data_IF_490606921812
#
_entry.id   IF_490606921812
#
_cell.length_a   1.000
_cell.length_b   1.000
_cell.length_c   1.000
_cell.angle_alpha   90.00
_cell.angle_beta   90.00
_cell.angle_gamma   90.00
#
_symmetry.space_group_name_H-M   'P 1'
#
loop_
_entity.id
_entity.type
_entity.pdbx_description
1 polymer ?
#
# COMPACT_ATOMS: atom_id res chain seq x y z
N UNK A 1 -10.87 -22.18 -21.16
CA UNK A 1 -9.46 -22.38 -20.57
C UNK A 1 -8.90 -21.28 -20.34
N UNK A 2 -8.07 -20.83 -19.74
CA UNK A 2 -6.98 -19.89 -19.85
C UNK A 2 -6.69 -19.43 -21.80
N UNK A 3 -6.79 -18.07 -22.40
CA UNK A 3 -6.42 -18.42 -23.42
C UNK A 3 -5.75 -16.83 -23.95
N UNK A 4 -5.90 -15.74 -23.19
CA UNK A 4 -5.50 -14.59 -23.28
C UNK A 4 -4.45 -14.61 -22.33
N UNK A 5 -3.19 -13.68 -23.18
CA UNK A 5 -1.69 -13.52 -22.58
C UNK A 5 -1.48 -12.99 -20.92
N UNK A 6 -2.94 -12.09 -20.59
CA UNK A 6 -2.74 -11.71 -19.47
C UNK A 6 -2.85 -12.75 -18.16
N UNK A 7 -4.01 -13.72 -18.65
CA UNK A 7 -4.49 -14.74 -17.79
C UNK A 7 -3.60 -15.71 -17.69
N UNK A 8 -2.89 -16.38 -18.90
CA UNK A 8 -1.62 -17.12 -18.67
C UNK A 8 -0.46 -16.32 -18.38
N UNK A 9 -0.02 -15.34 -18.46
CA UNK A 9 0.78 -14.66 -17.66
C UNK A 9 0.64 -14.56 -16.26
N UNK A 10 -0.42 -14.03 -15.73
CA UNK A 10 -1.14 -14.32 -13.82
C UNK A 10 -0.84 -15.62 -13.25
N UNK A 11 -1.32 -16.41 -13.93
CA UNK A 11 -0.94 -17.62 -13.48
C UNK A 11 0.38 -18.35 -13.53
N UNK A 12 1.46 -18.04 -14.52
CA UNK A 12 2.19 -18.13 -13.92
C UNK A 12 3.41 -17.70 -13.26
N UNK A 13 3.04 -15.57 -13.13
CA UNK A 13 3.63 -15.66 -11.61
C UNK A 13 3.24 -16.02 -10.40
N UNK A 14 1.69 -16.59 -10.77
CA UNK A 14 1.42 -17.23 -9.04
C UNK A 14 1.83 -18.18 -8.33
N UNK A 15 2.27 -19.04 -9.67
CA UNK A 15 2.38 -20.53 -9.70
C UNK A 15 3.68 -19.91 -9.32
N UNK A 16 5.02 -19.58 -10.10
CA UNK A 16 6.33 -18.84 -9.96
C UNK A 16 6.65 -18.60 -8.62
N UNK A 17 5.75 -17.74 -7.78
CA UNK A 17 6.14 -17.54 -6.43
C UNK A 17 5.46 -18.43 -5.18
N UNK A 18 4.70 -19.09 -5.82
CA UNK A 18 3.95 -20.22 -4.53
C UNK A 18 5.15 -21.16 -4.31
N UNK A 19 4.93 -21.61 -2.70
CA UNK A 19 5.60 -22.83 -2.18
C UNK A 19 5.08 -23.98 -2.87
N UNK A 20 6.25 -24.79 -3.27
CA UNK A 20 6.42 -25.77 -5.08
C UNK A 20 6.17 -25.24 -5.84
N UNK A 21 5.95 -24.25 -6.17
CA UNK A 21 5.33 -23.66 -7.86
C UNK A 21 6.25 -23.49 -8.56
N UNK A 22 6.62 -25.58 -9.27
CA UNK A 22 7.95 -25.66 -10.39
C UNK A 22 7.29 -25.72 -11.88
N UNK A 23 7.66 -25.41 -12.71
CA UNK A 23 7.85 -25.47 -14.18
C UNK A 23 8.16 -27.20 -14.40
N UNK A 24 7.17 -27.52 -15.33
CA UNK A 24 8.04 -29.19 -15.93
C UNK A 24 8.10 -28.82 -17.29
N UNK A 25 9.78 -29.10 -17.40
CA UNK A 25 10.17 -28.81 -19.24
C UNK A 25 10.62 -30.05 -19.74
N UNK A 26 10.13 -30.80 -20.57
CA UNK A 26 10.46 -31.82 -21.52
C UNK A 26 12.22 -31.98 -21.03
N UNK A 27 12.94 -31.35 -21.52
CA UNK A 27 14.63 -31.21 -21.20
C UNK A 27 14.51 -29.96 -20.40
N UNK A 28 14.63 -30.56 -19.05
CA UNK A 28 15.61 -29.40 -18.06
C UNK A 28 16.83 -28.71 -18.45
N UNK A 29 17.91 -29.41 -19.46
CA UNK A 29 19.04 -28.86 -19.47
C UNK A 29 19.14 -28.01 -20.76
N UNK A 30 17.46 -27.24 -21.35
CA UNK A 30 17.73 -26.73 -22.46
C UNK A 30 17.84 -24.95 -21.64
N UNK A 31 19.21 -24.68 -21.74
CA UNK A 31 19.14 -23.28 -21.40
C UNK A 31 18.17 -22.50 -21.98
N UNK A 32 18.05 -21.95 -23.02
CA UNK A 32 17.18 -21.29 -23.46
C UNK A 32 15.23 -21.23 -23.04
N UNK A 33 14.87 -22.76 -23.02
CA UNK A 33 13.58 -22.61 -22.56
C UNK A 33 13.38 -22.66 -20.84
N UNK A 34 14.43 -22.92 -19.71
CA UNK A 34 14.39 -22.94 -18.34
C UNK A 34 14.88 -21.43 -18.59
N UNK A 35 16.04 -20.39 -19.16
CA UNK A 35 16.13 -18.99 -19.07
C UNK A 35 15.29 -18.10 -19.23
N UNK A 36 14.32 -18.73 -20.67
CA UNK A 36 12.89 -17.97 -21.12
C UNK A 36 12.11 -17.45 -19.61
N UNK A 37 11.76 -19.23 -19.50
CA UNK A 37 10.39 -18.98 -18.11
C UNK A 37 10.97 -18.94 -17.00
N UNK A 38 12.33 -18.45 -16.22
CA UNK A 38 12.50 -18.17 -15.38
C UNK A 38 12.82 -16.62 -15.77
N UNK A 39 13.63 -15.74 -16.59
CA UNK A 39 13.47 -14.58 -16.79
C UNK A 39 12.10 -13.43 -16.72
N UNK A 40 11.23 -14.54 -17.61
CA UNK A 40 9.77 -13.43 -17.37
C UNK A 40 8.62 -13.88 -16.41
N UNK A 41 9.47 -14.36 -15.97
CA UNK A 41 8.74 -14.81 -14.56
C UNK A 41 9.33 -13.92 -13.13
N UNK A 42 10.63 -13.64 -13.05
CA UNK A 42 11.57 -13.00 -12.51
C UNK A 42 11.09 -11.58 -12.73
N UNK A 43 10.79 -11.08 -14.06
CA UNK A 43 10.47 -9.61 -14.70
C UNK A 43 9.31 -9.26 -13.98
N UNK A 44 8.66 -10.22 -14.03
CA UNK A 44 6.85 -9.89 -13.32
C UNK A 44 7.40 -10.09 -11.90
N UNK A 45 7.83 -10.88 -11.46
CA UNK A 45 7.65 -10.71 -9.83
C UNK A 45 7.92 -9.49 -9.37
N UNK A 46 9.36 -9.12 -10.31
CA UNK A 46 9.73 -7.75 -9.34
C UNK A 46 8.87 -6.56 -9.55
N UNK A 47 7.45 -6.79 -9.96
CA UNK A 47 6.59 -5.98 -9.70
C UNK A 47 5.96 -5.84 -8.72
N UNK A 48 5.59 -7.32 -8.64
CA UNK A 48 4.68 -7.99 -6.86
C UNK A 48 5.71 -8.05 -5.94
N UNK A 49 7.01 -8.08 -5.90
CA UNK A 49 8.02 -8.44 -4.74
C UNK A 49 7.78 -6.69 -4.28
N UNK A 50 7.93 -5.67 -4.94
CA UNK A 50 7.60 -4.25 -4.38
C UNK A 50 6.43 -4.02 -4.05
N UNK A 51 5.02 -4.86 -4.27
CA UNK A 51 4.33 -4.45 -3.87
C UNK A 51 4.04 -5.20 -2.18
N UNK A 52 4.45 -6.69 -2.09
CA UNK A 52 4.97 -7.85 -1.28
C UNK A 52 5.81 -6.76 -0.05
N UNK A 53 6.85 -6.65 -0.50
CA UNK A 53 7.75 -5.30 0.16
C UNK A 53 7.59 -4.67 0.91
N UNK A 54 6.71 -3.48 0.46
CA UNK A 54 6.03 -2.58 0.56
C UNK A 54 5.34 -2.92 1.63
N UNK A 55 4.32 -3.91 1.57
CA UNK A 55 3.16 -4.07 2.88
C UNK A 55 4.12 -4.95 3.78
N UNK A 56 4.95 -5.12 3.48
CA UNK A 56 5.99 -5.73 4.77
C UNK A 56 7.07 -4.44 5.73
N UNK A 57 6.97 -3.92 4.81
CA UNK A 57 7.54 -2.33 5.76
C UNK A 57 6.33 -2.08 6.78
N UNK A 58 5.19 -1.98 5.86
CA UNK A 58 4.56 -1.01 6.84
C UNK A 58 3.79 -1.74 8.08
N UNK A 59 4.07 -3.52 8.32
CA UNK A 59 3.42 -4.20 9.19
C UNK A 59 5.09 -4.05 10.38
N UNK A 60 6.46 -3.41 9.86
CA UNK A 60 7.65 -3.55 10.65
C UNK A 60 7.01 -1.48 11.45
N UNK A 61 5.90 -1.27 10.91
CA UNK A 61 6.20 0.26 11.73
C UNK A 61 5.38 0.27 12.97
N UNK A 62 6.52 0.39 14.04
CA UNK A 62 5.74 0.62 15.62
C UNK A 62 4.58 1.46 15.28
N UNK A 63 3.37 1.09 15.59
CA UNK A 63 2.25 2.15 15.35
C UNK A 63 1.76 2.36 17.22
N UNK A 64 2.59 1.92 17.71
CA UNK A 64 2.42 2.10 19.61
C UNK A 64 1.37 1.26 20.25
N UNK A 65 1.25 1.39 21.09
CA UNK A 65 -0.21 0.94 22.17
C UNK A 65 -1.19 1.90 22.66
N UNK A 66 -1.18 3.30 22.23
CA UNK A 66 -2.01 4.06 22.23
C UNK A 66 -3.19 4.11 21.27
N UNK A 67 -4.23 4.45 21.54
CA UNK A 67 -5.79 4.35 20.61
C UNK A 67 -5.11 5.50 20.34
N UNK A 68 -5.61 4.52 18.30
CA UNK A 68 -6.05 5.99 17.54
C UNK A 68 -6.51 7.11 17.77
N UNK A 69 -6.04 8.11 17.36
CA UNK A 69 -6.92 9.55 17.37
C UNK A 69 -6.61 9.75 18.91
N UNK A 70 -5.83 9.49 19.76
CA UNK A 70 -5.76 9.62 21.02
C UNK A 70 -5.81 11.15 21.88
N UNK A 71 -6.74 11.94 22.25
CA UNK A 71 -7.16 12.94 22.67
C UNK A 71 -6.82 13.53 24.04
N UNK A 72 -6.02 14.00 24.34
CA UNK A 72 -5.18 14.20 25.54
C UNK A 72 -5.48 16.13 26.35
N UNK A 73 -5.59 15.99 27.62
CA UNK A 73 -5.68 18.06 28.08
C UNK A 73 -4.74 17.99 28.10
N UNK A 74 -4.55 19.52 28.47
CA UNK A 74 -3.68 20.39 28.10
C UNK A 74 -2.43 19.63 28.83
N UNK A 75 -1.18 20.17 27.74
CA UNK A 75 0.34 19.95 28.35
C UNK A 75 0.72 18.09 28.22
N UNK A 76 -0.61 17.24 27.78
CA UNK A 76 -0.20 15.77 27.48
C UNK A 76 0.31 15.32 25.88
N UNK A 77 -0.30 16.65 25.12
CA UNK A 77 0.29 15.91 23.85
C UNK A 77 1.97 16.36 23.81
N UNK A 78 2.40 15.02 23.27
CA UNK A 78 3.58 15.51 22.90
C UNK A 78 3.84 15.49 21.40
N UNK A 79 5.40 15.65 21.27
CA UNK A 79 5.45 14.78 19.42
C UNK A 79 5.52 13.72 19.24
N UNK A 80 5.04 13.39 17.96
CA UNK A 80 4.66 12.09 17.52
C UNK A 80 6.37 11.46 17.37
N UNK A 81 6.17 10.10 17.18
CA UNK A 81 7.30 9.58 17.39
C UNK A 81 7.71 9.59 15.80
N UNK A 82 9.06 10.57 15.22
CA UNK A 82 8.99 10.62 13.73
C UNK A 82 9.45 9.47 12.99
N UNK A 83 10.19 8.65 13.64
CA UNK A 83 10.48 7.09 12.67
C UNK A 83 8.99 6.41 12.49
N UNK A 84 8.13 6.53 13.26
CA UNK A 84 6.65 5.89 13.06
C UNK A 84 5.95 6.72 12.16
N UNK A 85 5.89 8.03 12.23
CA UNK A 85 5.37 9.13 11.54
C UNK A 85 5.83 8.31 9.63
N UNK A 86 7.20 8.93 9.69
CA UNK A 86 8.01 8.82 8.22
C UNK A 86 8.07 7.00 7.86
N UNK A 87 7.97 6.57 8.90
CA UNK A 87 7.74 4.76 8.57
C UNK A 87 6.41 4.35 7.92
N UNK A 88 5.29 5.10 8.63
CA UNK A 88 3.89 4.73 8.14
C UNK A 88 3.96 5.83 6.83
N UNK A 89 4.61 6.90 6.45
CA UNK A 89 4.14 7.54 5.26
C UNK A 89 5.06 6.77 4.10
N UNK A 90 5.86 6.54 4.65
CA UNK A 90 6.82 5.48 3.34
C UNK A 90 6.48 4.20 2.82
N UNK A 91 5.75 3.44 4.09
CA UNK A 91 4.83 2.26 3.60
C UNK A 91 3.65 2.50 2.71
N UNK A 92 3.27 3.62 3.30
CA UNK A 92 1.92 3.60 2.21
C UNK A 92 2.46 4.05 0.56
N UNK A 93 3.48 5.16 0.75
CA UNK A 93 3.83 5.36 -0.24
C UNK A 93 4.49 3.83 -1.27
N UNK A 94 4.97 3.31 -0.21
CA UNK A 94 5.66 2.06 -1.69
C UNK A 94 4.40 1.21 -1.83
N UNK A 95 3.04 1.25 -1.24
CA UNK A 95 2.10 0.28 -1.72
C UNK A 95 1.54 1.08 -2.57
N UNK A 96 1.43 2.39 -2.65
CA UNK A 96 0.43 2.89 -3.86
C UNK A 96 1.35 2.68 -5.15
N UNK A 97 2.74 3.00 -5.09
CA UNK A 97 3.61 3.08 -6.23
C UNK A 97 3.41 1.53 -6.80
N UNK A 98 3.94 0.85 -5.93
CA UNK A 98 3.49 -0.96 -6.04
C UNK A 98 2.04 -1.20 -6.97
N UNK A 99 1.49 -0.91 -6.11
CA UNK A 99 -0.41 -1.39 -6.71
C UNK A 99 -0.35 -0.43 -8.08
N UNK A 100 0.31 0.23 -8.59
CA UNK A 100 0.33 0.99 -9.47
C UNK A 100 -0.97 2.28 -9.67
N UNK A 101 -0.96 2.48 -8.27
CA UNK A 101 -1.73 3.87 -7.89
C UNK A 101 -1.63 4.86 -8.55
N UNK A 102 -2.73 5.95 -9.18
CA UNK A 102 -2.28 6.94 -10.27
C UNK A 102 -2.96 7.79 -9.30
N UNK A 103 -2.42 8.57 -8.21
CA UNK A 103 -2.97 9.60 -7.50
C UNK A 103 -2.41 11.35 -8.10
N UNK A 104 -1.97 11.25 -9.63
CA UNK A 104 -1.53 12.21 -10.66
C UNK A 104 -2.93 13.05 -10.91
N UNK A 105 -4.31 11.90 -10.92
CA UNK A 105 -4.94 12.30 -11.17
C UNK A 105 -6.40 13.33 -10.03
N UNK A 106 -5.67 12.92 -9.41
CA UNK A 106 -6.28 12.88 -8.19
C UNK A 106 -6.61 14.66 -7.84
N UNK A 107 -7.77 15.31 -7.72
CA UNK A 107 -7.54 17.09 -7.30
C UNK A 107 -7.88 17.03 -6.43
N UNK A 108 -6.41 18.07 -5.67
CA UNK A 108 -6.31 18.48 -4.34
C UNK A 108 -8.10 19.28 -3.74
N UNK A 109 -7.85 18.88 -2.73
CA UNK A 109 -8.97 19.83 -1.84
C UNK A 109 -8.68 21.62 -2.37
N UNK A 110 -9.99 22.21 -2.22
CA UNK A 110 -9.77 23.43 -2.49
C UNK A 110 -10.29 24.20 -1.14
N UNK A 111 -10.83 23.66 -0.22
CA UNK A 111 -10.80 24.35 1.08
C UNK A 111 -9.86 24.53 1.97
N UNK A 112 -9.77 25.99 2.33
CA UNK A 112 -8.82 26.10 3.64
C UNK A 112 -8.96 27.01 4.62
N UNK A 113 -10.59 26.74 5.43
CA UNK A 113 -11.04 26.74 5.93
C UNK A 113 -10.36 26.86 7.80
N UNK A 114 -9.81 25.52 7.50
CA UNK A 114 -9.65 24.28 9.25
C UNK A 114 -8.38 24.67 9.42
N UNK A 115 -7.73 25.55 9.04
CA UNK A 115 -6.01 25.27 9.20
C UNK A 115 -6.18 25.69 10.82
N UNK A 116 -6.76 26.61 11.96
CA UNK A 116 -6.84 26.19 13.21
C UNK A 116 -7.24 24.80 13.80
N UNK A 117 -6.91 24.06 12.48
CA UNK A 117 -6.65 22.41 13.79
C UNK A 117 -5.20 21.92 14.29
N UNK A 118 -4.41 22.90 13.72
CA UNK A 118 -3.01 23.07 13.61
C UNK A 118 -2.78 23.20 15.52
N UNK A 119 -3.40 24.07 15.76
CA UNK A 119 -3.64 24.13 17.30
C UNK A 119 -3.41 23.11 18.43
N UNK A 120 -3.99 21.87 17.89
CA UNK A 120 -4.09 20.05 18.13
C UNK A 120 -2.83 19.38 18.45
N UNK A 121 -1.73 20.20 17.26
CA UNK A 121 -0.79 19.44 17.09
C UNK A 121 0.71 19.87 18.45
N UNK A 122 0.15 20.55 18.92
CA UNK A 122 1.17 21.47 20.30
C UNK A 122 1.33 20.62 21.44
N UNK A 123 2.35 20.65 21.77
CA UNK A 123 2.39 20.07 23.08
C UNK A 123 2.43 20.80 24.16
N UNK A 124 2.59 22.11 24.63
CA UNK A 124 1.49 23.06 25.57
C UNK A 124 0.38 23.56 25.04
N UNK A 125 -0.92 22.55 25.02
CA UNK A 125 -1.94 22.40 25.30
C UNK A 125 -3.00 23.84 25.31
N UNK A 126 -2.61 24.89 25.30
CA UNK A 126 -2.71 26.06 25.59
C UNK A 126 -3.94 26.59 24.41
N UNK A 127 -3.65 26.35 23.27
CA UNK A 127 -4.74 26.80 22.65
C UNK A 127 -5.47 26.02 21.48
N UNK A 128 -5.85 24.92 21.82
CA UNK A 128 -6.70 23.84 21.02
C UNK A 128 -8.16 24.01 22.09
N UNK A 129 -9.40 24.44 21.40
CA UNK A 129 -10.53 24.44 22.03
C UNK A 129 -11.32 23.09 21.24
N UNK A 130 -12.92 23.22 21.80
CA UNK A 130 -13.77 22.52 20.71
C UNK A 130 -13.96 22.86 19.44
N UNK A 131 -13.82 24.10 19.31
CA UNK A 131 -13.90 25.00 17.60
C UNK A 131 -13.04 24.38 17.06
N UNK A 132 -11.61 24.13 16.83
CA UNK A 132 -10.42 23.59 16.60
C UNK A 132 -10.92 22.07 16.75
N UNK A 133 -10.97 21.52 17.11
CA UNK A 133 -11.43 20.15 17.31
C UNK A 133 -12.56 19.86 16.12
N UNK A 134 -13.44 20.70 15.92
CA UNK A 134 -14.42 20.78 14.99
C UNK A 134 -13.62 20.99 13.47
N UNK A 135 -12.92 21.67 13.45
CA UNK A 135 -11.89 22.08 11.81
C UNK A 135 -11.35 21.01 11.79
N UNK A 136 -10.86 20.12 12.20
CA UNK A 136 -10.27 18.95 12.66
C UNK A 136 -11.41 17.80 12.08
N UNK A 137 -12.04 17.55 12.35
CA UNK A 137 -13.13 16.66 12.40
C UNK A 137 -13.52 17.12 10.59
N UNK A 138 -14.17 18.22 10.53
CA UNK A 138 -14.76 19.03 9.03
C UNK A 138 -13.28 18.83 8.24
N UNK A 139 -12.00 19.50 8.20
CA UNK A 139 -11.02 19.14 7.43
C UNK A 139 -10.86 17.02 7.09
N UNK A 140 -11.09 16.69 7.81
CA UNK A 140 -10.98 14.67 7.51
C UNK A 140 -12.31 14.35 6.93
N UNK A 141 -13.28 15.06 7.31
CA UNK A 141 -14.70 14.39 6.75
C UNK A 141 -15.50 15.35 5.00
N UNK A 142 -14.39 16.36 5.09
CA UNK A 142 -14.25 17.01 3.91
C UNK A 142 -13.59 16.67 2.38
N UNK A 143 -12.74 15.96 2.61
CA UNK A 143 -11.91 15.32 1.95
C UNK A 143 -12.31 13.41 1.62
N UNK A 144 -11.79 13.27 0.56
CA UNK A 144 -11.86 11.45 -0.15
C UNK A 144 -10.97 11.09 0.28
N UNK A 145 -10.74 9.81 0.69
CA UNK A 145 -9.35 8.61 1.07
C UNK A 145 -8.32 8.93 0.11
N UNK A 146 -8.65 8.78 -1.01
CA UNK A 146 -7.69 9.29 -2.27
C UNK A 146 -6.54 10.57 -1.90
N UNK A 147 -7.15 11.49 -1.40
CA UNK A 147 -6.96 13.07 -1.60
C UNK A 147 -5.96 12.93 -0.05
N UNK A 148 -6.41 12.00 0.84
CA UNK A 148 -5.57 12.24 1.54
C UNK A 148 -4.23 11.41 1.54
N UNK A 149 -4.46 10.15 0.69
CA UNK A 149 -3.71 9.14 0.07
C UNK A 149 -2.54 10.05 -0.50
N UNK A 150 -3.30 10.72 -1.87
CA UNK A 150 -1.84 11.58 -2.45
C UNK A 150 -1.48 12.55 -1.73
N UNK A 151 -1.93 13.34 -0.61
CA UNK A 151 -1.02 14.29 0.14
C UNK A 151 0.20 13.33 1.32
N UNK A 152 -0.09 12.00 1.84
CA UNK A 152 0.84 11.27 2.29
C UNK A 152 1.77 10.55 1.15
N UNK A 153 1.67 10.45 0.36
CA UNK A 153 2.12 9.98 -0.67
C UNK A 153 3.49 10.92 -1.55
N UNK A 154 2.82 12.09 -1.94
CA UNK A 154 3.31 13.47 -2.26
C UNK A 154 4.34 14.02 -0.83
N UNK A 155 4.08 13.75 0.40
CA UNK A 155 4.93 14.36 1.38
C UNK A 155 6.18 13.45 1.64
N UNK A 156 5.60 12.04 1.83
CA UNK A 156 6.64 10.89 1.51
C UNK A 156 8.20 10.83 0.68
N UNK A 157 7.79 11.61 -0.72
CA UNK A 157 8.50 11.48 -1.45
C UNK A 157 9.42 12.59 -1.76
N UNK A 158 9.36 13.96 -0.64
CA UNK A 158 10.02 14.79 0.03
C UNK A 158 11.09 14.07 0.41
N UNK A 159 12.47 14.86 0.56
CA UNK A 159 14.27 14.67 1.51
C UNK A 159 14.07 14.76 2.41
N UNK A 160 14.40 14.00 3.60
CA UNK A 160 14.33 13.68 5.04
C UNK A 160 14.39 14.96 5.82
N UNK A 161 15.01 15.81 5.08
CA UNK A 161 15.32 17.34 5.95
C UNK A 161 13.94 17.96 6.12
N UNK A 162 13.09 17.80 5.20
CA UNK A 162 11.38 18.45 4.71
C UNK A 162 10.91 17.84 5.61
N UNK A 163 11.21 16.52 6.42
CA UNK A 163 10.07 15.53 7.12
C UNK A 163 10.56 15.83 8.66
N UNK A 164 11.14 16.92 9.07
CA UNK A 164 11.69 16.86 10.65
C UNK A 164 9.90 17.96 11.26
N UNK A 165 10.27 17.40 12.11
CA UNK A 165 9.05 17.27 13.00
C UNK A 165 9.12 19.11 13.45
N UNK A 166 7.53 19.94 13.04
CA UNK A 166 8.42 21.60 13.59
C UNK A 166 6.99 22.14 13.91
N UNK A 167 6.97 22.80 14.97
CA UNK A 167 5.29 23.48 15.03
C UNK A 167 4.03 23.69 13.30
N UNK A 168 3.30 23.80 14.28
CA UNK A 168 2.18 23.60 13.06
C UNK A 168 2.27 24.93 12.34
N UNK A 169 2.17 25.94 12.43
CA UNK A 169 2.70 27.31 12.11
C UNK A 169 3.52 27.43 10.94
N UNK A 170 4.79 26.39 11.23
CA UNK A 170 6.01 26.12 9.90
C UNK A 170 6.19 25.03 9.43
N UNK A 171 5.01 24.34 9.56
CA UNK A 171 4.86 22.81 8.94
C UNK A 171 4.80 23.14 7.57
N UNK A 172 5.79 22.63 6.76
CA UNK A 172 5.32 22.76 5.46
C UNK A 172 4.86 21.50 4.08
N UNK A 173 4.70 20.25 5.11
CA UNK A 173 4.10 19.26 4.61
C UNK A 173 3.58 18.26 5.59
N UNK A 174 2.89 17.75 5.36
CA UNK A 174 1.91 16.50 6.46
C UNK A 174 2.71 15.61 7.23
N UNK A 175 4.10 15.24 6.84
CA UNK A 175 4.78 14.69 7.82
C UNK A 175 5.26 15.44 8.77
N UNK A 176 5.73 16.96 8.15
CA UNK A 176 6.49 17.58 9.61
C UNK A 176 5.66 18.00 10.60
N UNK A 177 4.25 18.01 10.03
CA UNK A 177 2.91 18.75 10.92
C UNK A 177 2.97 17.59 11.80
N UNK A 178 2.75 16.09 11.22
CA UNK A 178 2.29 14.87 12.04
C UNK A 178 3.40 15.02 13.07
N UNK A 179 4.79 14.78 12.61
CA UNK A 179 5.48 15.09 14.06
C UNK A 179 5.43 15.50 15.00
N UNK A 180 5.61 17.00 14.28
CA UNK A 180 5.14 18.30 15.57
C UNK A 180 6.26 18.40 16.65
N UNK A 181 6.11 19.50 17.12
CA UNK A 181 6.84 20.33 17.92
C UNK A 181 6.26 20.78 19.41
N UNK A 182 6.98 21.32 20.08
CA UNK A 182 6.60 21.92 21.30
C UNK A 182 5.24 23.10 21.33
N UNK A 183 5.50 23.57 20.40
CA UNK A 183 4.11 24.95 20.00
C UNK A 183 3.14 24.61 19.40
N UNK A 184 2.21 25.03 20.18
CA UNK A 184 0.50 25.13 19.20
C UNK A 184 0.60 26.53 18.47
N UNK A 185 0.15 26.46 17.63
CA UNK A 185 -0.71 27.54 16.36
C UNK A 185 -1.39 26.84 15.13
N UNK A 186 -2.18 27.81 14.64
CA UNK A 186 -2.49 27.17 13.15
C UNK A 186 -1.87 27.23 12.27
N UNK A 187 -2.25 26.09 11.15
CA UNK A 187 -1.45 25.65 9.68
C UNK A 187 -1.50 26.68 8.92
N UNK A 188 0.02 27.85 8.31
CA UNK A 188 -0.22 28.95 7.92
C UNK A 188 1.45 28.64 6.67
N UNK A 189 1.61 27.45 6.47
CA UNK A 189 2.16 27.44 5.59
C UNK A 189 1.62 26.53 4.00
N UNK A 190 1.84 27.40 2.95
CA UNK A 190 1.24 26.76 2.05
C UNK A 190 0.76 25.44 1.74
N UNK A 191 1.51 24.49 2.40
CA UNK A 191 1.46 22.97 2.12
C UNK A 191 0.73 22.14 3.15
N UNK A 192 0.09 23.10 3.79
CA UNK A 192 -0.40 23.00 5.05
C UNK A 192 -1.98 23.66 5.05
N UNK A 193 -2.21 24.88 4.19
CA UNK A 193 -3.41 24.91 4.44
C UNK A 193 -5.03 24.60 3.74
N UNK A 194 -4.53 23.92 2.76
CA UNK A 194 -5.73 22.57 2.31
C UNK A 194 -6.15 21.99 2.99
N UNK A 195 -7.63 21.58 3.39
CA UNK A 195 -8.58 20.16 4.29
C UNK A 195 -7.81 19.22 3.94
N UNK A 196 -7.54 18.97 2.54
CA UNK A 196 -6.38 17.32 2.07
C UNK A 196 -5.54 17.26 2.96
N UNK A 197 -4.23 17.91 3.24
CA UNK A 197 -3.14 18.50 3.77
C UNK A 197 -3.27 17.85 5.08
N UNK A 198 -4.32 19.08 5.56
CA UNK A 198 -4.86 19.12 7.24
C UNK A 198 -4.80 17.51 7.78
N UNK A 199 -5.74 16.64 6.99
CA UNK A 199 -6.37 15.29 6.79
C UNK A 199 -5.20 14.74 7.12
N UNK A 200 -4.26 15.00 5.74
CA UNK A 200 -3.10 13.47 5.89
C UNK A 200 -2.25 13.88 7.13
N UNK A 201 -1.97 14.78 7.66
CA UNK A 201 -1.21 15.42 8.75
C UNK A 201 -1.79 14.74 9.93
N UNK A 202 -3.43 14.74 10.03
CA UNK A 202 -3.80 14.03 11.42
C UNK A 202 -4.18 12.64 11.04
N UNK A 203 -4.45 12.30 10.18
CA UNK A 203 -4.03 10.51 10.19
C UNK A 203 -2.85 10.36 10.38
N UNK A 204 -2.11 10.47 9.60
CA UNK A 204 -0.44 10.24 9.92
C UNK A 204 -0.18 10.51 11.35
N UNK A 205 -0.45 11.56 12.28
CA UNK A 205 -0.19 11.53 13.44
C UNK A 205 -1.18 10.40 14.89
N UNK A 206 -2.58 10.08 13.97
CA UNK A 206 -3.29 9.67 14.87
C UNK A 206 -3.43 8.71 14.63
N UNK A 207 -2.49 7.95 13.90
CA UNK A 207 -1.62 6.37 13.80
C UNK A 207 -0.56 6.03 14.33
N UNK A 208 0.39 6.94 14.54
CA UNK A 208 1.90 7.75 14.63
C UNK A 208 1.71 6.85 16.32
N UNK A 209 3.19 6.21 16.50
CA UNK A 209 3.74 5.98 17.79
C UNK A 209 3.90 7.52 18.71
N UNK A 210 3.22 7.66 20.04
CA UNK A 210 3.12 8.79 20.83
C UNK A 210 2.52 9.96 19.98
N UNK A 211 1.29 9.21 18.73
CA UNK A 211 0.97 10.46 18.19
C UNK A 211 -0.45 11.13 19.24
N UNK A 212 -0.30 12.30 19.77
CA UNK A 212 -1.83 12.02 20.43
C UNK A 212 -1.99 14.03 20.22
N UNK A 213 -3.20 14.33 20.26
CA UNK A 213 -4.05 15.71 20.27
C UNK A 213 -4.39 16.53 21.30
N UNK A 214 -3.24 17.61 21.72
CA UNK A 214 -3.48 18.47 22.31
C UNK A 214 -4.77 19.21 22.73
N UNK A 215 -5.96 19.02 23.79
CA UNK A 215 -7.36 20.02 23.46
C UNK A 215 -7.22 20.78 24.99
N UNK A 216 -7.13 21.82 25.36
CA UNK A 216 -7.78 22.69 26.16
C UNK A 216 -8.45 22.09 27.30
N UNK A 217 -9.66 21.43 27.59
CA UNK A 217 -10.49 20.99 28.20
C UNK A 217 -10.85 19.10 27.60
N UNK A 218 -10.00 18.66 28.08
CA UNK A 218 -10.39 16.91 27.44
C UNK A 218 -11.34 16.23 28.00
N UNK A 219 -12.25 17.01 28.56
CA UNK A 219 -13.63 16.94 29.16
C UNK A 219 -14.61 17.28 28.14
N UNK A 220 -14.52 17.86 27.29
CA UNK A 220 -15.18 18.58 26.36
C UNK A 220 -15.41 17.57 25.39
N UNK A 221 -16.73 16.79 25.67
CA UNK A 221 -17.38 15.27 24.80
C UNK A 221 -17.37 15.02 23.83
N UNK A 222 -18.16 16.02 23.03
CA UNK A 222 -18.94 15.37 21.72
C UNK A 222 -18.49 15.74 20.67
N UNK A 223 -18.46 17.18 20.62
CA UNK A 223 -17.93 17.76 19.46
C UNK A 223 -16.27 18.00 19.21
N UNK A 224 -15.51 18.29 20.46
CA UNK A 224 -14.09 17.72 20.52
C UNK A 224 -13.36 16.63 20.24
N UNK A 225 -13.60 16.21 21.62
CA UNK A 225 -12.50 14.51 21.68
C UNK A 225 -12.99 13.73 20.95
N UNK A 226 -14.34 13.66 20.63
CA UNK A 226 -14.87 12.35 19.90
C UNK A 226 -15.05 12.92 18.56
N UNK A 227 -15.28 14.06 18.22
CA UNK A 227 -15.28 14.39 16.60
C UNK A 227 -13.66 14.05 15.95
N UNK A 228 -12.51 14.61 16.68
CA UNK A 228 -11.06 13.97 16.16
C UNK A 228 -11.19 12.77 16.04
N UNK A 229 -11.71 11.90 17.53
CA UNK A 229 -11.48 10.02 17.18
C UNK A 229 -12.01 9.93 16.11
N UNK A 230 -13.19 10.40 15.66
CA UNK A 230 -14.23 9.44 14.95
C UNK A 230 -14.09 9.75 13.64
N UNK A 231 -13.74 11.13 13.48
CA UNK A 231 -12.64 11.63 11.72
C UNK A 231 -11.07 10.47 11.63
N UNK A 232 -10.47 10.49 12.86
CA UNK A 232 -9.19 10.22 12.81
C UNK A 232 -9.89 8.29 12.19
N UNK A 233 -10.62 7.69 13.13
CA UNK A 233 -10.75 6.41 13.01
C UNK A 233 -11.53 6.26 12.06
N UNK A 234 -12.05 7.13 10.97
CA UNK A 234 -13.27 6.77 9.84
C UNK A 234 -12.02 7.03 8.59
N UNK A 235 -10.95 7.93 8.87
CA UNK A 235 -10.19 7.88 7.53
C UNK A 235 -9.16 6.85 7.93
N UNK A 236 -8.80 6.21 9.29
CA UNK A 236 -7.94 5.41 9.50
C UNK A 236 -8.52 3.89 9.05
N UNK A 237 -9.64 3.91 9.13
CA UNK A 237 -10.06 2.44 8.54
C UNK A 237 -9.83 2.35 6.93
N UNK A 238 -9.39 3.17 6.53
CA UNK A 238 -8.99 3.84 4.85
C UNK A 238 -8.00 2.64 4.97
N UNK A 239 -6.69 2.88 5.38
CA UNK A 239 -5.66 2.69 5.74
C UNK A 239 -5.28 1.10 6.76
N UNK A 240 -6.52 0.72 7.55
CA UNK A 240 -6.29 -0.37 7.95
C UNK A 240 -6.05 -1.30 6.97
N UNK A 241 -7.37 -1.27 6.24
CA UNK A 241 -7.35 -2.28 4.87
C UNK A 241 -5.81 -3.14 4.60
N UNK A 242 -5.20 -1.42 4.20
CA UNK A 242 -3.69 -1.65 3.59
C UNK A 242 -2.80 -2.45 4.49
N UNK A 243 -2.54 -1.70 5.81
CA UNK A 243 -2.23 -2.43 6.90
C UNK A 243 -2.40 -4.08 6.57
N UNK A 244 -3.69 -4.20 7.23
CA UNK A 244 -4.62 -5.79 6.88
C UNK A 244 -3.97 -6.77 6.11
N UNK A 245 -4.13 -5.92 4.24
CA UNK A 245 -3.87 -6.93 3.25
C UNK A 245 -2.26 -7.08 3.34
N UNK A 246 -1.27 -5.80 3.91
CA UNK A 246 0.55 -6.22 4.13
C UNK A 246 0.52 -7.57 5.21
N UNK A 247 -0.16 -7.34 6.08
CA UNK A 247 0.04 -8.64 7.32
C UNK A 247 -0.33 -9.89 6.69
N UNK A 248 -1.48 -9.71 5.49
CA UNK A 248 -2.24 -11.05 5.13
C UNK A 248 -0.96 -11.72 4.02
N UNK A 249 -0.38 -10.87 3.44
CA UNK A 249 0.96 -11.56 2.82
C UNK A 249 2.18 -11.69 3.31
N UNK A 250 2.26 -11.16 4.37
CA UNK A 250 3.18 -11.52 5.23
C UNK A 250 3.42 -12.87 5.84
N UNK A 251 2.04 -13.21 6.13
CA UNK A 251 1.70 -14.89 6.60
C UNK A 251 1.83 -15.78 5.17
N UNK A 252 2.01 -15.40 4.55
CA UNK A 252 2.34 -15.99 3.23
C UNK A 252 3.58 -17.02 3.38
N UNK A 253 3.41 -18.17 3.35
CA UNK A 253 4.70 -19.26 2.85
C UNK A 253 5.48 -19.33 1.49
N UNK A 254 5.65 -18.34 0.92
CA UNK A 254 6.44 -18.86 -0.44
C UNK A 254 7.60 -19.58 -0.57
N UNK A 255 7.75 -20.60 0.29
CA UNK A 255 9.09 -21.69 0.64
C UNK A 255 10.19 -21.04 -0.12
N UNK A 256 11.08 -22.21 -0.05
CA UNK A 256 12.60 -22.09 0.04
C UNK A 256 12.94 -22.10 -1.56
N UNK A 257 11.94 -22.32 -2.49
CA UNK A 257 12.28 -22.92 -3.92
C UNK A 257 12.51 -21.53 -4.33
N UNK A 258 13.40 -21.60 -5.67
CA UNK A 258 13.97 -20.31 -6.23
C UNK A 258 12.99 -19.87 -7.31
N UNK A 259 12.27 -18.77 -7.52
CA UNK A 259 11.07 -18.44 -8.39
C UNK A 259 11.64 -18.56 -9.02
N UNK A 260 10.38 -18.96 -10.27
CA UNK A 260 10.43 -19.49 -11.44
C UNK A 260 11.07 -20.93 -11.88
N UNK A 261 11.31 -21.26 -10.77
CA UNK A 261 11.77 -22.70 -10.42
C UNK A 261 11.53 -24.03 -11.89
N UNK A 262 12.29 -23.75 -12.87
CA UNK A 262 12.19 -25.05 -13.84
C UNK A 262 12.43 -26.71 -13.99
N UNK A 263 11.84 -27.13 -13.87
CA UNK A 263 12.28 -28.96 -13.17
C UNK A 263 11.98 -29.40 -14.47
N UNK A 264 13.32 -31.03 -14.65
CA UNK A 264 12.66 -31.96 -15.63
C UNK A 264 11.45 -32.50 -15.26
N UNK A 265 10.81 -33.00 -16.70
CA UNK A 265 9.91 -33.87 -16.87
C UNK A 265 9.47 -34.77 -15.80
N UNK A 266 8.12 -34.45 -15.35
CA UNK A 266 7.38 -35.34 -14.00
C UNK A 266 8.22 -34.99 -12.63
N UNK A 267 8.96 -33.56 -12.82
CA UNK A 267 8.91 -33.39 -11.22
C UNK A 267 8.53 -32.10 -11.02
N UNK A 268 7.83 -31.25 -11.81
CA UNK A 268 6.51 -30.73 -11.49
C UNK A 268 5.87 -30.74 -10.93
N UNK A 269 5.56 -30.75 -9.72
CA UNK A 269 4.03 -31.10 -8.67
C UNK A 269 3.01 -29.45 -9.14
N UNK A 270 2.48 -29.99 -7.96
CA UNK A 270 1.47 -29.09 -8.21
C UNK A 270 1.99 -27.80 -6.78
N UNK A 271 1.51 -27.01 -7.39
CA UNK A 271 2.04 -25.82 -6.49
C UNK A 271 0.94 -25.49 -5.17
N UNK A 272 1.42 -25.44 -3.75
CA UNK A 272 0.82 -25.31 -2.52
C UNK A 272 -0.41 -24.65 -3.06
N UNK A 273 -1.20 -24.89 -2.56
CA UNK A 273 -2.85 -24.35 -2.85
C UNK A 273 -3.02 -23.33 -2.02
N UNK A 274 -2.95 -22.89 -0.26
CA UNK A 274 -2.81 -22.12 0.09
C UNK A 274 -1.76 -20.91 -0.32
N UNK A 275 -0.60 -21.41 -0.37
CA UNK A 275 0.19 -20.50 -1.08
C UNK A 275 -0.19 -19.61 -2.07
N UNK A 276 -0.80 -20.60 -3.33
CA UNK A 276 -1.67 -19.49 -4.51
C UNK A 276 -2.47 -18.78 -4.26
N UNK A 277 -3.55 -19.11 -3.06
CA UNK A 277 -4.47 -18.38 -2.74
C UNK A 277 -4.17 -17.29 -1.77
N UNK A 278 -3.08 -17.18 -0.88
CA UNK A 278 -2.66 -16.24 0.04
C UNK A 278 -2.15 -15.25 -1.03
N UNK A 279 -1.62 -15.73 -1.69
CA UNK A 279 -0.47 -14.43 -2.77
C UNK A 279 -1.71 -13.60 -3.58
N UNK A 280 -2.85 -14.29 -3.77
CA UNK A 280 -3.17 -13.95 -4.53
C UNK A 280 -4.54 -13.02 -3.76
N UNK A 281 -4.99 -13.34 -2.81
CA UNK A 281 -5.83 -12.59 -1.52
C UNK A 281 -5.05 -11.53 -1.08
N UNK A 282 -3.91 -11.35 -0.58
CA UNK A 282 -3.05 -10.52 -0.45
C UNK A 282 -2.54 -8.99 -1.36
N UNK A 283 -2.17 -9.75 -2.91
CA UNK A 283 -2.52 -8.77 -3.89
C UNK A 283 -3.61 -7.92 -3.88
N UNK A 284 -4.72 -8.84 -3.69
CA UNK A 284 -6.11 -8.07 -4.11
C UNK A 284 -6.50 -7.12 -3.05
N UNK A 285 -6.29 -7.50 -1.13
CA UNK A 285 -6.39 -6.68 -0.39
C UNK A 285 -5.29 -5.21 -0.38
N UNK A 286 -4.13 -5.62 -0.90
CA UNK A 286 -3.12 -4.72 -1.15
C UNK A 286 -3.52 -3.38 -2.50
N UNK A 287 -4.04 -3.91 -3.61
CA UNK A 287 -4.56 -3.20 -4.92
C UNK A 287 -6.12 -2.23 -4.26
N UNK A 288 -7.27 -3.15 -3.56
CA UNK A 288 -8.43 -2.70 -3.27
C UNK A 288 -8.03 -1.39 -2.23
N UNK A 289 -7.12 -1.69 -1.62
CA UNK A 289 -6.75 -0.53 -0.42
C UNK A 289 -6.19 0.64 -0.60
N UNK A 290 -5.51 0.32 -1.83
CA UNK A 290 -4.54 1.48 -2.37
C UNK A 290 -5.26 1.99 -3.28
N UNK A 291 -6.74 1.59 -3.24
CA UNK A 291 -7.57 2.35 -4.19
C UNK A 291 -7.27 2.38 -5.52
N UNK A 292 -6.80 1.03 -6.35
CA UNK A 292 -6.45 0.43 -7.40
C UNK A 292 -7.10 0.30 -8.52
N UNK A 293 -7.42 1.27 -8.90
CA UNK A 293 -8.58 0.79 -10.21
C UNK A 293 -8.25 0.50 -11.50
N UNK A 294 -8.18 -0.82 -11.56
CA UNK A 294 -7.92 -2.10 -12.40
C UNK A 294 -9.12 -2.18 -13.70
N UNK A 295 -10.15 -1.71 -13.03
CA UNK A 295 -11.69 -1.81 -13.80
C UNK A 295 -11.34 -1.05 -15.05
N UNK A 296 -10.39 -0.10 -15.17
CA UNK A 296 -10.24 0.88 -16.36
C UNK A 296 -9.09 -0.22 -17.40
N UNK A 297 -8.25 -1.44 -16.98
CA UNK A 297 -7.12 -2.14 -17.63
C UNK A 297 -7.91 -3.17 -18.45
N UNK A 298 -7.83 -2.56 -19.95
CA UNK A 298 -8.46 -2.93 -20.73
C UNK A 298 -7.44 -4.68 -21.11
N UNK A 299 -7.91 -5.74 -20.52
CA UNK A 299 -7.21 -6.98 -21.07
C UNK A 299 -6.93 -7.47 -22.17
N UNK A 300 -5.82 -7.92 -22.28
CA UNK A 300 -4.88 -8.43 -23.55
C UNK A 300 -6.21 -9.41 -24.73
N UNK A 301 -5.33 -8.80 -25.87
CA UNK A 301 -6.62 -9.63 -26.74
C UNK A 301 -5.72 -10.62 -27.95
N UNK A 302 -4.27 -10.85 -27.09
CA UNK A 302 -4.02 -12.01 -27.90
C UNK A 302 -3.98 -13.60 -27.05
N UNK A 303 -3.90 -14.36 -28.03
CA UNK A 303 -4.58 -16.10 -27.55
C UNK A 303 -3.43 -16.61 -28.06
N UNK A 304 -2.13 -16.36 -28.30
CA UNK A 304 -1.66 -16.99 -29.35
C UNK A 304 -0.55 -17.92 -28.26
N UNK A 305 -0.85 -17.84 -27.20
CA UNK A 305 0.34 -18.51 -26.56
C UNK A 305 -0.45 -19.78 -25.06
N UNK A 306 -1.17 -19.93 -25.99
CA UNK A 306 -2.08 -21.19 -24.74
C UNK A 306 -1.38 -22.70 -24.87
N UNK A 307 -0.16 -22.69 -25.44
CA UNK A 307 1.01 -23.76 -25.36
C UNK A 307 1.66 -23.56 -24.08
N UNK A 308 1.59 -23.13 -23.72
CA UNK A 308 2.33 -22.13 -22.08
C UNK A 308 1.99 -23.26 -20.93
N UNK A 309 0.56 -23.40 -21.26
CA UNK A 309 -0.15 -24.39 -20.18
C UNK A 309 0.52 -25.46 -20.08
N UNK A 310 1.07 -26.36 -21.30
CA UNK A 310 1.76 -27.64 -21.08
C UNK A 310 2.86 -27.24 -20.04
N UNK A 311 3.60 -26.41 -19.48
CA UNK A 311 4.52 -25.90 -18.07
C UNK A 311 3.73 -26.25 -16.93
N UNK A 312 2.38 -26.09 -16.85
CA UNK A 312 1.68 -26.86 -15.67
C UNK A 312 1.51 -28.07 -15.19
N UNK A 313 1.85 -29.27 -16.30
CA UNK A 313 1.37 -30.26 -15.79
C UNK A 313 2.74 -30.94 -15.62
N UNK A 314 1.68 -32.23 -14.49
CA UNK A 314 2.76 -32.80 -13.53
C UNK A 314 3.00 -34.18 -14.62
N UNK A 315 2.53 -34.65 -15.45
CA UNK A 315 3.01 -35.13 -16.33
C UNK A 315 3.80 -34.75 -17.26
N UNK A 316 4.39 -34.51 -17.07
CA UNK A 316 6.02 -33.50 -18.21
C UNK A 316 5.88 -34.35 -19.74
N UNK A 317 4.98 -34.78 -20.21
CA UNK A 317 4.82 -35.39 -21.56
C UNK A 317 4.84 -33.94 -22.74
N UNK A 318 4.92 -33.14 -22.83
CA UNK A 318 4.13 -31.98 -23.73
C UNK A 318 5.22 -30.71 -23.82
N UNK A 319 5.51 -30.72 -22.57
CA UNK A 319 6.42 -29.33 -22.52
C UNK A 319 7.80 -28.86 -22.91
N UNK A 320 8.10 -28.45 -24.25
CA UNK A 320 9.07 -28.24 -24.73
C UNK A 320 9.58 -26.68 -24.99
N UNK A 321 10.85 -26.36 -25.51
CA UNK A 321 11.46 -25.19 -25.39
C UNK A 321 10.32 -24.12 -26.04
N UNK A 322 9.46 -24.59 -26.78
CA UNK A 322 8.33 -23.81 -27.59
C UNK A 322 7.49 -23.21 -26.75
N UNK A 323 6.89 -24.41 -25.70
CA UNK A 323 5.86 -23.79 -24.51
C UNK A 323 6.80 -22.89 -23.92
N UNK A 324 7.93 -23.21 -23.33
CA UNK A 324 8.76 -22.33 -22.56
C UNK A 324 8.88 -20.56 -23.30
N UNK A 325 9.15 -20.69 -24.35
CA UNK A 325 8.94 -19.34 -25.40
C UNK A 325 7.49 -18.84 -25.41
N UNK A 326 6.30 -19.54 -25.37
CA UNK A 326 4.81 -18.65 -25.56
C UNK A 326 4.92 -18.92 -24.50
N UNK A 327 5.28 -19.30 -22.87
CA UNK A 327 5.05 -18.25 -21.69
C UNK A 327 5.79 -16.85 -21.62
N UNK A 328 7.82 -17.38 -21.94
CA UNK A 328 7.71 -16.05 -21.99
C UNK A 328 6.95 -14.89 -22.54
N UNK A 329 6.90 -15.02 -23.74
CA UNK A 329 6.02 -13.96 -24.73
C UNK A 329 4.71 -13.51 -24.06
N UNK A 330 3.88 -14.48 -23.65
CA UNK A 330 3.25 -14.00 -22.60
C UNK A 330 3.26 -13.47 -21.83
N UNK A 331 4.18 -13.44 -20.81
CA UNK A 331 4.56 -12.36 -19.48
C UNK A 331 5.12 -11.07 -20.24
N UNK A 332 5.98 -11.43 -21.19
CA UNK A 332 6.50 -10.15 -21.65
C UNK A 332 5.78 -9.42 -22.67
N UNK A 333 4.39 -9.83 -22.94
CA UNK A 333 3.62 -9.30 -24.21
C UNK A 333 2.34 -8.49 -23.27
N UNK A 334 2.39 -8.06 -21.83
CA UNK A 334 1.50 -7.58 -21.01
C UNK A 334 1.90 -7.08 -20.10
N UNK A 335 1.59 -5.82 -19.67
CA UNK A 335 1.62 -4.59 -18.62
C UNK A 335 1.58 -5.37 -17.12
N UNK A 336 2.13 -5.01 -16.33
CA UNK A 336 2.01 -5.43 -15.01
C UNK A 336 0.67 -5.25 -14.90
N UNK A 337 -0.19 -4.07 -15.09
CA UNK A 337 -1.16 -3.69 -14.37
C UNK A 337 -2.42 -4.71 -15.04
N UNK A 338 -2.15 -5.42 -16.00
CA UNK A 338 -3.26 -6.68 -16.37
C UNK A 338 -2.79 -7.57 -15.71
N UNK A 339 -1.72 -8.19 -15.59
CA UNK A 339 -0.96 -8.97 -14.95
C UNK A 339 -1.93 -8.83 -13.50
N UNK A 340 -1.77 -7.99 -12.82
CA UNK A 340 -2.24 -7.77 -11.31
C UNK A 340 -4.01 -7.68 -11.41
N UNK A 341 -4.63 -7.40 -12.81
CA UNK A 341 -5.69 -7.48 -13.10
C UNK A 341 -6.87 -8.77 -12.95
N UNK A 342 -5.76 -9.47 -13.85
CA UNK A 342 -6.37 -11.07 -13.53
C UNK A 342 -6.17 -11.38 -12.18
N UNK A 343 -4.91 -11.49 -11.79
CA UNK A 343 -4.65 -11.99 -10.02
C UNK A 343 -5.85 -11.17 -9.54
N UNK A 344 -6.01 -9.80 -9.12
CA UNK A 344 -7.17 -9.61 -8.66
C UNK A 344 -8.53 -9.93 -8.62
N UNK A 345 -8.97 -10.09 -10.17
CA UNK A 345 -10.47 -10.69 -10.70
C UNK A 345 -10.34 -12.24 -10.06
N UNK A 346 -9.37 -13.11 -10.24
CA UNK A 346 -9.08 -14.64 -9.71
C UNK A 346 -9.17 -14.81 -8.31
N UNK A 347 -9.10 -13.37 -7.80
CA UNK A 347 -9.09 -14.01 -6.14
C UNK A 347 -10.70 -13.67 -5.45
N UNK A 348 -11.35 -12.86 -6.17
CA UNK A 348 -12.51 -12.37 -5.71
C UNK A 348 -13.61 -13.58 -6.19
#
# INVERSE_FOLDING_TARGET
GMKKDDQIAAAIVLRGMAKDGKFGLQNADDANGKGGVKNAVESAVKLLEKLITAGKEVVKVDFGNDSIGNVVAQGNGGAADGNSVKGIAKGIKGIVDAAGGKLDAVTAANTETNVDAGKLFGNNGGAADAGDASKAAAAVSGVSGEQILKQIVDAAGKEDGDQNGVKAADAANPIAAAIGAAEAGAFAKDGMTKDDQIAAAIVLRGMAKGGKFGLQNANDDANGKGGVKNAVESAVKLLEKLITAGKEVEKVDFGNDSIGNVVAQGQAGAADKDSVNGIAKGIKGIVDAAGGKLDAVTAANTETNGDAGKLFGNNGGAADAEAASKAATAVSGVSGEQILKQIVDAAG
#
